data_IF_346835779220
#
_entry.id   IF_346835779220
#
_cell.length_a   1.000
_cell.length_b   1.000
_cell.length_c   1.000
_cell.angle_alpha   90.00
_cell.angle_beta   90.00
_cell.angle_gamma   90.00
#
_symmetry.space_group_name_H-M   'P 1'
#
loop_
_entity.id
_entity.type
_entity.pdbx_description
1 polymer ?
#
# COMPACT_ATOMS: atom_id res chain seq x y z
N UNK A 1 6.61 -3.98 13.15
CA UNK A 1 5.69 -3.36 13.89
C UNK A 1 5.07 -5.03 14.32
N UNK A 2 5.17 -4.85 15.43
CA UNK A 2 4.92 -6.50 16.05
C UNK A 2 3.48 -7.20 16.01
N UNK A 3 2.47 -6.62 15.17
CA UNK A 3 0.87 -6.59 15.28
C UNK A 3 0.10 -5.30 15.95
N UNK A 4 1.01 -4.53 16.59
CA UNK A 4 -0.21 -4.18 17.64
C UNK A 4 -0.32 -2.63 16.92
N UNK A 5 -1.25 -2.81 15.86
CA UNK A 5 -1.71 -1.73 14.64
C UNK A 5 -1.78 -0.18 15.62
N UNK A 6 -2.55 -0.81 17.04
CA UNK A 6 -3.63 0.19 17.58
C UNK A 6 -2.70 1.13 18.55
N UNK A 7 -1.93 0.55 18.79
CA UNK A 7 -0.51 1.58 19.22
C UNK A 7 0.05 1.90 18.48
N UNK A 8 0.22 1.50 17.26
CA UNK A 8 1.33 2.10 16.14
C UNK A 8 0.29 3.19 15.59
N UNK A 9 -1.10 2.84 15.45
CA UNK A 9 -1.87 4.45 15.04
C UNK A 9 -1.93 5.40 16.85
N UNK A 10 -1.81 5.25 17.69
CA UNK A 10 -2.26 5.95 18.17
C UNK A 10 -0.54 6.99 18.16
N UNK A 11 0.76 6.23 18.22
CA UNK A 11 1.82 6.61 18.11
C UNK A 11 1.85 7.92 17.09
N UNK A 12 1.62 7.14 15.98
CA UNK A 12 2.00 7.71 14.33
C UNK A 12 0.39 9.22 14.61
N UNK A 13 -0.30 8.75 14.63
CA UNK A 13 -1.43 10.27 15.12
C UNK A 13 -0.72 11.19 15.83
N UNK A 14 0.12 11.18 17.07
CA UNK A 14 0.57 12.25 17.91
C UNK A 14 2.17 12.42 17.05
N UNK A 15 2.52 12.01 16.24
CA UNK A 15 3.73 12.07 15.63
C UNK A 15 3.65 12.92 14.70
N UNK A 16 2.35 12.88 13.92
CA UNK A 16 1.87 13.99 12.78
C UNK A 16 1.66 15.07 12.96
N UNK A 17 0.70 15.43 14.44
CA UNK A 17 0.81 16.13 15.19
C UNK A 17 2.01 16.99 15.33
N UNK A 18 2.96 16.54 15.76
CA UNK A 18 4.44 17.26 16.21
C UNK A 18 5.35 17.10 14.71
N UNK A 19 4.94 16.55 14.09
CA UNK A 19 5.65 16.81 12.75
C UNK A 19 4.92 18.08 11.71
N UNK A 20 3.76 18.01 12.12
CA UNK A 20 2.94 19.24 11.23
C UNK A 20 3.49 20.94 12.00
N UNK A 21 2.98 20.70 13.45
CA UNK A 21 3.25 21.66 14.28
C UNK A 21 4.73 22.18 13.93
N UNK A 22 5.89 21.65 14.37
CA UNK A 22 7.40 21.75 14.18
C UNK A 22 7.61 22.23 12.30
N UNK A 23 6.84 22.02 11.61
CA UNK A 23 7.48 22.62 10.48
C UNK A 23 8.37 21.29 9.91
N UNK A 24 8.31 19.94 10.26
CA UNK A 24 9.07 18.96 9.74
C UNK A 24 9.47 19.28 8.11
N UNK A 25 10.57 18.58 7.59
CA UNK A 25 11.03 18.59 6.37
C UNK A 25 9.90 17.52 5.55
N UNK A 26 9.28 17.92 4.17
CA UNK A 26 8.29 17.43 3.54
C UNK A 26 8.45 15.96 3.20
N UNK A 27 9.54 15.20 3.05
CA UNK A 27 9.87 14.42 2.96
C UNK A 27 9.75 13.14 4.33
N UNK A 28 10.11 14.00 5.67
CA UNK A 28 9.79 13.56 7.05
C UNK A 28 8.41 13.44 6.88
N UNK A 29 7.37 14.82 6.97
CA UNK A 29 6.23 14.46 6.98
C UNK A 29 5.32 13.43 6.06
N UNK A 30 5.85 13.36 5.30
CA UNK A 30 5.22 12.22 3.85
C UNK A 30 5.45 10.79 4.46
N UNK A 31 6.56 10.53 4.94
CA UNK A 31 6.85 9.36 5.48
C UNK A 31 6.11 8.65 6.94
N UNK A 32 5.78 9.93 7.70
CA UNK A 32 4.97 10.03 9.18
C UNK A 32 2.90 9.56 8.73
N UNK A 33 2.93 10.38 7.83
CA UNK A 33 1.68 9.92 7.13
C UNK A 33 1.19 8.84 6.39
N UNK A 34 2.44 8.78 5.76
CA UNK A 34 2.19 7.42 5.35
C UNK A 34 1.95 6.13 6.04
N UNK A 35 2.81 6.13 7.08
CA UNK A 35 2.54 4.60 8.49
C UNK A 35 1.52 5.10 8.99
N UNK A 36 1.16 6.42 9.08
CA UNK A 36 -0.41 6.76 10.02
C UNK A 36 -1.48 6.00 9.10
N UNK A 37 -1.52 6.59 7.79
CA UNK A 37 -2.58 6.25 7.30
C UNK A 37 -2.83 4.32 6.84
N UNK A 38 -1.33 3.70 6.92
CA UNK A 38 -1.30 2.28 6.98
C UNK A 38 -2.41 1.37 8.37
N UNK A 39 -1.33 2.21 9.59
CA UNK A 39 -2.29 2.41 10.95
C UNK A 39 -3.74 2.21 10.84
N UNK A 40 -4.43 3.36 10.64
CA UNK A 40 -5.24 3.63 10.49
C UNK A 40 -6.97 3.04 9.47
N UNK A 41 -6.21 2.70 8.26
CA UNK A 41 -6.57 1.34 7.42
C UNK A 41 -6.48 0.07 8.28
N UNK A 42 -5.55 -0.61 8.77
CA UNK A 42 -5.55 -1.84 9.31
C UNK A 42 -6.60 -1.84 10.11
N UNK A 43 -6.87 -0.41 11.28
CA UNK A 43 -7.54 -0.68 12.23
C UNK A 43 -9.43 0.19 11.80
N UNK A 44 -9.48 -0.18 10.25
CA UNK A 44 -10.71 0.16 10.10
C UNK A 44 -11.13 2.05 9.63
N UNK A 45 -10.13 2.86 9.97
CA UNK A 45 -10.78 4.28 9.94
C UNK A 45 -10.29 3.93 8.73
N UNK A 46 -11.15 3.61 7.65
CA UNK A 46 -11.11 4.04 6.30
C UNK A 46 -10.79 5.42 5.57
N UNK A 47 -11.63 6.07 5.61
CA UNK A 47 -11.69 7.63 5.84
C UNK A 47 -10.45 8.53 5.86
N UNK A 48 -10.10 8.65 7.24
CA UNK A 48 -8.62 9.10 7.93
C UNK A 48 -7.62 8.46 7.33
N UNK A 49 -7.66 7.14 6.99
CA UNK A 49 -6.45 6.08 6.16
C UNK A 49 -6.23 7.04 4.60
N UNK A 50 -7.40 6.91 4.12
CA UNK A 50 -7.39 7.92 2.54
C UNK A 50 -7.05 8.96 2.90
N UNK A 51 -7.06 10.06 3.45
CA UNK A 51 -6.95 11.25 4.04
C UNK A 51 -5.09 11.53 4.13
N UNK A 52 -4.61 10.31 5.10
CA UNK A 52 -3.24 10.15 5.70
C UNK A 52 -2.41 9.99 4.19
N UNK A 53 -2.97 9.03 3.82
CA UNK A 53 -2.15 8.72 2.01
C UNK A 53 -1.95 9.48 1.56
N UNK A 54 -3.54 10.19 1.31
CA UNK A 54 -3.53 11.53 0.12
C UNK A 54 -2.40 12.36 0.79
N UNK A 55 -2.50 12.52 1.88
CA UNK A 55 -1.47 13.98 1.76
C UNK A 55 0.13 13.36 1.96
N UNK A 56 0.57 11.96 2.37
CA UNK A 56 1.73 11.31 2.23
C UNK A 56 2.40 11.36 0.65
N UNK A 57 1.14 10.91 -0.37
CA UNK A 57 1.39 11.47 -1.89
C UNK A 57 1.83 12.82 -1.91
N UNK A 58 0.78 13.75 -1.63
CA UNK A 58 1.22 15.01 -2.63
C UNK A 58 2.24 15.49 -1.81
N UNK A 59 2.89 15.03 -0.37
CA UNK A 59 4.26 15.27 -0.23
C UNK A 59 5.15 15.07 -0.72
N UNK A 60 5.22 13.46 -1.39
CA UNK A 60 6.29 12.76 -1.82
C UNK A 60 6.36 13.30 -3.63
N UNK A 61 5.02 13.82 -3.92
CA UNK A 61 5.29 14.73 -5.38
C UNK A 61 6.28 16.05 -5.36
N UNK A 62 6.06 16.29 -4.14
CA UNK A 62 6.88 18.20 -3.93
C UNK A 62 8.69 17.62 -3.43
N UNK A 63 8.48 16.29 -3.33
CA UNK A 63 9.79 16.24 -2.93
C UNK A 63 10.94 15.66 -3.60
N UNK A 64 10.00 14.81 -5.05
CA UNK A 64 10.70 14.10 -5.89
C UNK A 64 10.89 12.83 -5.63
N UNK A 65 10.70 12.08 -4.70
CA UNK A 65 10.79 11.24 -4.01
C UNK A 65 10.05 10.38 -3.65
N UNK A 66 10.24 9.18 -4.16
CA UNK A 66 9.35 8.04 -4.23
C UNK A 66 7.84 8.34 -3.87
N UNK A 67 7.14 8.34 -5.14
CA UNK A 67 5.49 8.90 -5.31
C UNK A 67 4.82 7.64 -5.61
N UNK A 68 5.37 6.13 -5.38
CA UNK A 68 4.55 5.13 -5.74
C UNK A 68 4.17 4.56 -4.52
N UNK A 69 4.82 4.43 -3.45
CA UNK A 69 4.44 3.54 -2.02
C UNK A 69 3.11 4.41 -1.61
N UNK A 70 2.66 5.07 -1.80
CA UNK A 70 1.56 5.87 -1.09
C UNK A 70 0.49 5.69 -1.93
N UNK A 71 0.91 5.39 -3.35
CA UNK A 71 -0.28 5.23 -4.00
C UNK A 71 -0.88 3.77 -4.10
N UNK A 72 0.59 2.78 -4.04
CA UNK A 72 0.22 1.51 -3.79
C UNK A 72 -1.06 1.05 -2.71
N UNK A 73 -0.63 1.90 -1.37
CA UNK A 73 -1.59 1.84 -0.13
C UNK A 73 -2.76 2.50 -0.41
N UNK A 74 -3.18 3.43 -1.05
CA UNK A 74 -4.56 3.82 -1.54
C UNK A 74 -5.14 2.83 -2.27
N UNK A 75 -4.52 2.30 -3.28
CA UNK A 75 -5.05 1.34 -4.42
C UNK A 75 -5.35 -0.11 -3.12
N UNK A 76 -4.59 -0.22 -2.52
CA UNK A 76 -4.87 -1.52 -1.30
C UNK A 76 -6.11 -1.18 -0.60
N UNK A 77 -5.79 -0.07 0.01
CA UNK A 77 -6.92 0.44 0.85
C UNK A 77 -8.91 0.20 0.08
N UNK A 78 -8.34 0.89 -1.42
CA UNK A 78 -9.51 0.66 -1.72
C UNK A 78 -10.20 -0.48 -2.39
N UNK A 79 -9.19 -1.53 -2.50
CA UNK A 79 -9.42 -2.76 -2.73
C UNK A 79 -10.22 -3.72 -1.77
N UNK A 80 -9.62 -3.43 -0.47
CA UNK A 80 -10.46 -3.96 0.47
C UNK A 80 -11.81 -3.43 0.88
N UNK A 81 -12.10 -2.34 0.33
CA UNK A 81 -13.61 -1.66 0.37
C UNK A 81 -14.19 -2.02 -1.18
N UNK A 82 -13.85 -2.70 -1.37
CA UNK A 82 -14.35 -3.15 -3.45
C UNK A 82 -14.42 -1.82 -3.96
N UNK A 83 -14.07 -0.78 -3.71
CA UNK A 83 -13.85 0.44 -4.77
C UNK A 83 -13.07 0.33 -5.90
N UNK A 84 -13.38 -0.60 -6.68
CA UNK A 84 -12.54 -1.43 -7.94
C UNK A 84 -11.93 -0.38 -9.01
N UNK A 85 -12.88 0.48 -8.78
CA UNK A 85 -12.14 2.03 -10.12
C UNK A 85 -11.17 2.83 -9.79
N UNK A 86 -11.29 2.89 -8.22
CA UNK A 86 -10.35 3.76 -7.35
C UNK A 86 -9.33 3.16 -7.15
N UNK A 87 -9.48 1.52 -7.19
CA UNK A 87 -8.26 0.62 -6.59
C UNK A 87 -7.75 0.26 -8.09
N UNK A 88 -8.04 0.16 -9.25
CA UNK A 88 -7.51 0.27 -10.74
C UNK A 88 -6.61 1.54 -11.22
N UNK A 89 -7.14 2.72 -10.89
CA UNK A 89 -6.89 4.20 -10.96
C UNK A 89 -5.27 4.36 -10.00
N UNK A 90 -5.19 3.57 -8.82
CA UNK A 90 -3.62 3.87 -8.02
C UNK A 90 -3.39 2.89 -8.68
N UNK A 91 -3.53 2.06 -8.98
CA UNK A 91 -2.36 0.69 -9.37
C UNK A 91 -1.93 1.35 -10.45
N UNK A 92 -2.96 1.18 -11.53
CA UNK A 92 -1.94 1.79 -12.79
C UNK A 92 -1.09 3.34 -12.68
N UNK A 93 -1.44 4.18 -11.83
CA UNK A 93 -0.49 5.13 -11.77
C UNK A 93 0.79 4.71 -10.71
N UNK A 94 0.82 3.51 -10.35
CA UNK A 94 1.64 3.05 -8.93
C UNK A 94 2.80 2.03 -10.13
N UNK A 95 2.01 1.58 -11.07
CA UNK A 95 2.58 0.76 -12.19
C UNK A 95 3.30 1.32 -12.76
N UNK A 96 2.80 2.49 -13.76
CA UNK A 96 3.63 3.18 -14.17
C UNK A 96 4.93 3.52 -14.06
N UNK A 97 4.90 3.77 -12.86
CA UNK A 97 6.37 4.37 -11.95
C UNK A 97 7.28 3.50 -11.65
N UNK A 98 6.42 2.28 -11.29
CA UNK A 98 7.48 1.14 -11.37
C UNK A 98 8.51 0.24 -12.60
N UNK A 99 7.38 0.86 -13.16
CA UNK A 99 7.94 0.01 -14.88
C UNK A 99 9.23 0.59 -14.93
N UNK A 100 9.53 2.49 -14.86
CA UNK A 100 10.66 3.12 -15.30
C UNK A 100 11.24 3.33 -14.28
N UNK A 101 11.49 2.68 -13.05
CA UNK A 101 12.33 1.98 -11.87
C UNK A 101 12.94 0.70 -12.37
N UNK A 102 12.22 -0.34 -13.32
CA UNK A 102 12.65 -1.95 -13.68
C UNK A 102 12.40 -2.20 -12.12
N UNK A 103 11.25 -1.80 -11.33
CA UNK A 103 11.30 -2.49 -10.14
C UNK A 103 10.33 -4.40 -10.22
N UNK A 104 10.25 -4.65 -11.64
CA UNK A 104 10.73 -6.45 -11.98
C UNK A 104 12.15 -7.06 -11.93
N UNK A 105 12.57 -6.03 -11.54
CA UNK A 105 14.36 -6.72 -11.73
C UNK A 105 14.79 -6.60 -10.13
N UNK A 106 14.39 -5.65 -9.41
CA UNK A 106 15.24 -4.83 -8.75
C UNK A 106 14.16 -5.19 -7.40
N UNK A 107 13.29 -4.95 -7.46
CA UNK A 107 12.06 -5.77 -6.40
C UNK A 107 11.35 -6.50 -7.00
N UNK A 108 11.54 -8.04 -7.40
CA UNK A 108 10.36 -9.04 -8.30
C UNK A 108 9.61 -9.25 -7.04
N UNK A 109 9.70 -9.93 -5.93
CA UNK A 109 8.81 -10.42 -5.08
C UNK A 109 7.63 -9.56 -4.89
N UNK A 110 8.30 -8.12 -4.34
CA UNK A 110 7.13 -6.80 -4.28
C UNK A 110 6.33 -6.61 -5.22
N UNK A 111 7.09 -6.21 -6.30
CA UNK A 111 6.31 -6.38 -7.45
C UNK A 111 5.88 -7.21 -8.12
N UNK A 112 5.54 -8.46 -7.98
CA UNK A 112 4.54 -9.87 -8.65
C UNK A 112 3.52 -9.80 -7.59
N UNK A 113 3.75 -9.12 -6.14
CA UNK A 113 2.40 -9.22 -5.50
C UNK A 113 1.43 -7.94 -5.60
N UNK A 114 2.05 -6.82 -6.27
CA UNK A 114 1.45 -5.78 -6.72
C UNK A 114 0.42 -6.02 -7.82
N UNK A 115 1.18 -6.89 -8.51
CA UNK A 115 1.06 -7.53 -10.02
C UNK A 115 -0.48 -8.03 -9.75
N UNK A 116 -0.69 -9.03 -8.96
CA UNK A 116 -1.92 -9.55 -8.35
C UNK A 116 -2.88 -9.30 -7.78
N UNK A 117 -2.33 -7.91 -6.90
CA UNK A 117 -3.53 -6.96 -6.20
C UNK A 117 -3.88 -6.57 -7.31
N UNK A 118 -3.46 -5.52 -8.05
CA UNK A 118 -3.93 -5.03 -9.36
C UNK A 118 -4.81 -6.00 -10.14
N UNK A 119 -4.55 -7.24 -10.55
CA UNK A 119 -5.19 -8.44 -10.99
C UNK A 119 -6.85 -8.49 -10.53
N UNK A 120 -6.65 -8.65 -9.39
CA UNK A 120 -8.28 -8.26 -8.26
C UNK A 120 -9.27 -7.31 -8.84
N UNK A 121 -8.34 -6.25 -8.52
CA UNK A 121 -8.66 -4.92 -8.77
C UNK A 121 -9.40 -5.09 -10.21
N UNK A 122 -8.77 -4.71 -11.28
CA UNK A 122 -9.45 -5.25 -12.29
C UNK A 122 -10.41 -5.83 -13.07
N UNK A 123 -10.51 -7.07 -12.25
CA UNK A 123 -11.14 -8.08 -11.99
C UNK A 123 -12.72 -7.49 -11.45
N UNK A 124 -12.40 -7.30 -10.19
CA UNK A 124 -13.56 -6.62 -9.49
C UNK A 124 -14.08 -5.39 -10.42
N UNK A 125 -13.41 -4.90 -11.57
CA UNK A 125 -14.24 -3.76 -12.36
C UNK A 125 -14.82 -4.38 -13.48
N UNK A 126 -14.80 -5.68 -13.59
CA UNK A 126 -15.48 -6.23 -14.63
C UNK A 126 -14.17 -6.22 -15.64
N UNK A 127 -13.09 -6.04 -15.76
CA UNK A 127 -12.15 -6.46 -16.68
C UNK A 127 -11.33 -7.22 -16.66
N UNK A 128 -11.71 -8.77 -17.10
CA UNK A 128 -11.32 -9.96 -16.94
C UNK A 128 -9.95 -10.34 -17.55
N UNK A 129 -10.23 -9.85 -18.65
CA UNK A 129 -9.17 -9.56 -19.45
C UNK A 129 -7.97 -9.10 -19.24
N UNK A 130 -7.65 -7.85 -18.78
CA UNK A 130 -6.59 -7.03 -17.87
C UNK A 130 -5.98 -7.91 -16.86
N UNK A 131 -6.96 -8.05 -15.75
CA UNK A 131 -6.32 -8.97 -15.02
C UNK A 131 -5.78 -10.19 -15.37
N UNK A 132 -6.02 -10.94 -16.57
CA UNK A 132 -5.34 -11.97 -16.75
C UNK A 132 -4.20 -11.82 -17.35
N UNK A 133 -3.96 -10.81 -17.96
CA UNK A 133 -2.75 -9.93 -18.32
C UNK A 133 -1.74 -9.76 -17.41
N UNK A 134 -2.27 -9.14 -16.52
CA UNK A 134 -1.27 -9.12 -14.71
C UNK A 134 -0.93 -10.19 -13.75
N UNK A 135 -1.97 -11.11 -13.95
CA UNK A 135 -1.73 -12.65 -13.82
C UNK A 135 -0.68 -13.44 -14.00
N UNK A 136 -0.94 -13.41 -15.64
CA UNK A 136 0.17 -13.76 -16.56
C UNK A 136 1.67 -13.37 -16.72
N UNK A 137 1.47 -12.03 -15.98
CA UNK A 137 2.96 -11.10 -15.93
C UNK A 137 3.77 -11.27 -14.44
N UNK A 138 2.78 -11.40 -13.47
CA UNK A 138 3.53 -11.93 -12.12
C UNK A 138 3.61 -13.24 -12.02
N UNK A 139 3.24 -14.25 -12.99
CA UNK A 139 4.06 -15.55 -13.48
C UNK A 139 5.31 -15.44 -13.37
N UNK A 140 5.28 -14.58 -14.76
CA UNK A 140 6.75 -14.74 -15.78
C UNK A 140 8.16 -13.81 -14.31
N UNK A 141 7.68 -13.01 -13.90
CA UNK A 141 8.43 -12.18 -12.64
C UNK A 141 8.97 -13.36 -12.05
N UNK A 142 7.82 -14.14 -11.39
CA UNK A 142 8.52 -15.46 -10.42
C UNK A 142 9.05 -16.13 -11.88
N UNK A 143 8.74 -16.43 -12.35
CA UNK A 143 10.14 -17.84 -13.14
C UNK A 143 11.09 -17.04 -12.85
N UNK A 144 11.27 -15.82 -13.75
CA UNK A 144 12.74 -15.30 -14.42
C UNK A 144 13.46 -14.97 -12.87
N UNK A 145 13.06 -15.21 -11.74
CA UNK A 145 13.41 -15.62 -10.13
C UNK A 145 14.40 -17.05 -10.37
N UNK A 146 14.22 -17.75 -11.33
CA UNK A 146 14.57 -19.28 -10.89
C UNK A 146 15.03 -20.04 -9.20
N UNK A 147 15.47 -20.72 -9.32
CA UNK A 147 16.10 -21.46 -8.23
C UNK A 147 16.04 -21.33 -6.73
N UNK A 148 16.62 -19.81 -7.36
CA UNK A 148 16.79 -18.64 -5.69
C UNK A 148 15.36 -18.63 -5.12
N UNK A 149 14.51 -18.72 -5.64
CA UNK A 149 13.19 -18.75 -4.93
C UNK A 149 12.44 -20.23 -4.18
N UNK A 150 13.56 -20.92 -4.07
CA UNK A 150 13.08 -22.37 -3.30
C UNK A 150 13.86 -22.33 -1.92
N UNK A 151 13.84 -20.81 -1.43
CA UNK A 151 14.00 -20.99 0.13
C UNK A 151 12.44 -21.11 0.35
N UNK A 152 12.06 -22.36 1.62
CA UNK A 152 10.75 -22.86 1.99
C UNK A 152 10.35 -21.71 2.71
N UNK A 153 10.86 -20.39 2.56
CA UNK A 153 10.38 -19.76 3.65
C UNK A 153 9.81 -18.70 2.25
N UNK A 154 8.37 -19.02 1.95
CA UNK A 154 7.43 -17.78 1.77
C UNK A 154 7.80 -16.63 1.84
N UNK A 155 8.22 -15.67 1.37
CA UNK A 155 8.66 -14.37 1.54
C UNK A 155 7.83 -13.74 2.58
N UNK A 156 7.63 -13.45 3.60
CA UNK A 156 6.77 -12.86 4.40
C UNK A 156 6.24 -11.35 3.79
N UNK A 157 4.26 -11.43 3.52
CA UNK A 157 4.10 -10.46 2.22
C UNK A 157 4.15 -9.02 2.65
N UNK A 158 4.83 -8.31 1.61
CA UNK A 158 4.95 -6.65 1.89
C UNK A 158 3.21 -5.90 1.99
N UNK A 159 2.41 -6.37 1.90
CA UNK A 159 1.52 -6.38 1.91
C UNK A 159 0.93 -5.62 3.49
N UNK A 160 0.36 -4.49 3.35
CA UNK A 160 -0.75 -3.94 5.13
C UNK A 160 -1.51 -4.62 4.70
N UNK A 161 -1.79 -5.37 5.93
CA UNK A 161 -3.30 -6.02 6.14
C UNK A 161 -4.67 -5.10 6.66
N UNK A 162 -5.18 -4.35 5.65
CA UNK A 162 -6.25 -3.65 5.97
C UNK A 162 -7.38 -4.27 6.10
N UNK A 163 -7.89 -4.11 7.49
CA UNK A 163 -9.13 -4.42 8.01
C UNK A 163 -8.79 -5.85 8.75
N UNK A 164 -8.24 -6.19 8.93
CA UNK A 164 -7.51 -7.07 9.82
C UNK A 164 -8.08 -6.92 11.20
N UNK A 165 -7.77 -5.37 11.75
CA UNK A 165 -8.09 -5.23 12.95
C UNK A 165 -9.31 -4.18 13.56
N UNK A 166 -10.51 -4.55 13.12
CA UNK A 166 -11.68 -3.69 13.04
C UNK A 166 -12.40 -4.05 14.51
N UNK A 167 -12.28 -4.80 15.45
CA UNK A 167 -12.50 -4.94 16.61
C UNK A 167 -12.14 -4.30 17.39
N UNK A 168 -10.96 -3.34 17.47
CA UNK A 168 -10.66 -2.40 18.09
C UNK A 168 -11.73 -1.38 18.33
N UNK A 169 -12.48 -0.83 17.03
CA UNK A 169 -13.01 0.20 17.22
C UNK A 169 -14.42 -0.24 18.84
N UNK A 170 -14.93 -1.65 19.26
CA UNK A 170 -15.63 -2.04 20.01
C UNK A 170 -15.21 -1.87 21.62
N UNK A 171 -13.78 -2.15 21.72
CA UNK A 171 -13.69 -1.90 22.71
C UNK A 171 -13.48 -0.44 23.45
N UNK A 172 -13.07 0.34 23.00
CA UNK A 172 -13.31 1.72 23.75
C UNK A 172 -14.82 2.45 23.77
N UNK A 173 -15.91 1.86 24.18
CA UNK A 173 -16.90 2.23 24.34
C UNK A 173 -17.92 1.58 25.58
N UNK A 174 -16.53 1.85 26.48
CA UNK A 174 -17.32 1.01 28.25
C UNK A 174 -16.59 1.57 29.26
#
# INVERSE_FOLDING_TARGET
>A
MRGDWDTARRAFGQAVLVADQSGWPAAQRAAIHYDYGRALGVTCYYAEAERELSQAYDLDILTARYRYPALVELARLALVQRRFDASVRYFGQALSTLDGLEAARKAPYAYAELLDDYALALGGAGDAEAATRMIDRAARVRADLGDDARSPAVPATSRTPYGAHCDSLAAGAK
#
